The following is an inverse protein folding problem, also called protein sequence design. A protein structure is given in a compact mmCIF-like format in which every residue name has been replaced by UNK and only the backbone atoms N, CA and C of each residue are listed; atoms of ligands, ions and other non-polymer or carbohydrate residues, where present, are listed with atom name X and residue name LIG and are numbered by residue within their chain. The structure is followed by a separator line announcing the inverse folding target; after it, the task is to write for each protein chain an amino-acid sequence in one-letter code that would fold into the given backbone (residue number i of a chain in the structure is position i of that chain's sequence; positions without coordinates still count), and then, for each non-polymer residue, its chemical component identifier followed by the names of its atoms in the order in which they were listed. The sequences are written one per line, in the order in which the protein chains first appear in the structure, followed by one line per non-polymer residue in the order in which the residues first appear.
data_IF_936189264141
#
_entry.id   IF_936189264141
#
_cell.length_a   1.000
_cell.length_b   1.000
_cell.length_c   1.000
_cell.angle_alpha   90.00
_cell.angle_beta   90.00
_cell.angle_gamma   90.00
#
_symmetry.space_group_name_H-M   'P 1'
#
loop_
_entity.id
_entity.type
_entity.pdbx_description
1 polymer ?
#
# COMPACT_ATOMS: atom_id res chain seq x y z
N UNK A 1 24.84 -12.61 -5.59
CA UNK A 1 24.43 -11.01 -6.25
C UNK A 1 25.57 -10.39 -5.85
N UNK A 2 25.57 -9.61 -6.90
CA UNK A 2 25.87 -8.34 -6.92
C UNK A 2 25.46 -7.17 -6.22
N UNK A 3 25.83 -7.12 -4.96
CA UNK A 3 25.88 -6.03 -4.37
C UNK A 3 25.82 -4.58 -5.32
N UNK A 4 24.41 -4.03 -5.78
CA UNK A 4 24.51 -2.62 -6.15
C UNK A 4 24.93 -1.71 -5.07
N UNK A 5 25.56 -0.92 -5.49
CA UNK A 5 26.51 0.08 -4.22
C UNK A 5 25.75 1.07 -4.79
N UNK A 6 24.28 1.31 -4.13
CA UNK A 6 23.59 2.87 -4.58
C UNK A 6 24.73 3.51 -4.45
N UNK A 7 24.95 5.15 -4.13
CA UNK A 7 25.50 6.31 -4.56
C UNK A 7 24.38 6.38 -3.22
N UNK A 8 25.00 7.59 -2.59
CA UNK A 8 24.09 8.29 -1.02
C UNK A 8 23.26 9.24 -1.66
N UNK A 9 23.05 9.38 -2.85
CA UNK A 9 22.11 10.21 -3.51
C UNK A 9 20.74 9.36 -3.69
N UNK A 10 20.76 7.95 -4.00
CA UNK A 10 19.80 6.95 -4.54
C UNK A 10 19.25 6.41 -3.61
N UNK A 11 20.50 6.56 -2.30
CA UNK A 11 19.70 6.06 -1.15
C UNK A 11 18.73 6.86 -0.03
N UNK A 12 19.32 8.25 -0.94
CA UNK A 12 18.35 9.76 -0.17
C UNK A 12 17.03 9.28 -1.11
N UNK A 13 17.02 9.78 -2.18
CA UNK A 13 15.94 9.36 -2.91
C UNK A 13 14.82 8.36 -2.67
N UNK A 14 15.48 7.13 -2.34
CA UNK A 14 14.94 5.77 -1.74
C UNK A 14 14.29 6.13 -0.63
N UNK A 15 14.80 6.60 0.05
CA UNK A 15 14.37 6.80 1.62
C UNK A 15 13.18 8.20 1.34
N UNK A 16 13.26 9.16 0.62
CA UNK A 16 12.62 10.14 0.19
C UNK A 16 10.70 9.52 -0.57
N UNK A 17 10.89 8.30 -0.95
CA UNK A 17 9.93 7.76 -1.40
C UNK A 17 9.12 6.62 -0.30
N UNK A 18 10.12 6.33 0.32
CA UNK A 18 9.22 5.37 1.44
C UNK A 18 8.56 6.48 2.66
N UNK A 19 9.49 7.54 2.40
CA UNK A 19 8.62 9.17 3.70
C UNK A 19 7.14 9.24 3.35
N UNK A 20 6.98 9.78 1.96
CA UNK A 20 5.58 9.73 1.30
C UNK A 20 4.76 8.65 1.32
N UNK A 21 5.12 7.48 1.05
CA UNK A 21 4.40 6.25 1.38
C UNK A 21 3.68 6.16 2.86
N UNK A 22 5.04 6.35 4.06
CA UNK A 22 4.31 6.76 5.41
C UNK A 22 3.75 7.29 5.58
N UNK A 23 3.94 8.74 5.23
CA UNK A 23 2.89 9.91 5.27
C UNK A 23 1.56 9.64 4.80
N UNK A 24 1.47 8.66 3.52
CA UNK A 24 -0.18 8.54 3.32
C UNK A 24 -0.38 7.01 4.04
N UNK A 25 0.08 6.33 4.97
CA UNK A 25 -0.35 5.41 5.54
C UNK A 25 -0.34 5.85 6.99
N UNK A 26 0.15 6.86 7.48
CA UNK A 26 -0.03 7.69 8.83
C UNK A 26 -1.73 8.42 8.59
N UNK A 27 -2.16 9.12 7.52
CA UNK A 27 -3.08 9.80 6.92
C UNK A 27 -4.05 8.81 6.80
N UNK A 28 -4.21 7.41 6.56
CA UNK A 28 -5.10 6.38 6.17
C UNK A 28 -5.66 6.40 7.82
N UNK A 29 -4.29 6.09 8.81
CA UNK A 29 -5.02 5.41 10.02
C UNK A 29 -5.89 6.52 10.83
N UNK A 30 -5.01 7.85 10.65
CA UNK A 30 -6.18 9.11 11.36
C UNK A 30 -7.57 9.15 10.50
N UNK A 31 -7.45 8.52 9.45
CA UNK A 31 -8.67 8.92 8.67
C UNK A 31 -9.94 7.85 8.43
N UNK A 32 -9.41 6.72 8.65
CA UNK A 32 -10.40 5.61 8.80
C UNK A 32 -11.21 5.16 9.88
N UNK A 33 -10.91 5.73 10.92
CA UNK A 33 -11.83 5.73 12.38
C UNK A 33 -12.77 6.33 11.96
N UNK A 34 -13.02 8.23 12.00
CA UNK A 34 -13.68 9.13 11.41
C UNK A 34 -14.72 8.67 10.46
N UNK A 35 -14.19 7.93 9.48
CA UNK A 35 -15.22 8.19 8.34
C UNK A 35 -15.94 6.32 8.47
N UNK A 36 -15.73 5.39 8.83
CA UNK A 36 -16.18 4.30 9.67
C UNK A 36 -17.40 4.68 10.05
N UNK A 37 -17.10 5.49 11.56
CA UNK A 37 -18.07 5.88 12.35
C UNK A 37 -19.28 7.04 11.57
N UNK A 38 -19.05 7.64 11.03
CA UNK A 38 -19.96 8.32 9.69
C UNK A 38 -20.94 7.39 8.89
N UNK A 39 -20.12 6.31 8.32
CA UNK A 39 -20.97 5.67 7.88
C UNK A 39 -21.44 4.38 8.27
N UNK A 40 -21.57 4.70 9.92
CA UNK A 40 -22.87 4.18 10.42
C UNK A 40 -22.22 2.69 11.24
N UNK A 41 -21.17 2.35 10.84
CA UNK A 41 -20.31 1.58 11.84
C UNK A 41 -19.83 1.32 13.66
N UNK A 42 -20.25 0.41 14.34
CA UNK A 42 -20.34 -0.11 15.66
C UNK A 42 -18.30 0.46 16.29
N UNK A 43 -18.34 1.08 16.92
CA UNK A 43 -17.11 1.09 17.89
C UNK A 43 -16.35 0.00 17.61
N UNK A 44 -17.28 -1.38 18.19
CA UNK A 44 -16.38 -3.30 18.34
C UNK A 44 -16.36 -3.21 16.56
N UNK A 45 -17.07 -3.07 15.65
CA UNK A 45 -16.53 -4.04 13.85
C UNK A 45 -15.87 -3.05 13.78
N UNK A 46 -15.46 -1.68 13.75
CA UNK A 46 -14.24 -1.06 13.76
C UNK A 46 -13.29 -1.46 14.00
N UNK A 47 -13.43 -1.36 15.23
CA UNK A 47 -11.41 -2.36 15.78
C UNK A 47 -11.55 -3.81 14.78
N UNK A 48 -12.36 -4.80 14.32
CA UNK A 48 -12.11 -5.86 13.92
C UNK A 48 -11.73 -5.47 12.35
N UNK A 49 -12.17 -4.26 11.88
CA UNK A 49 -11.68 -3.71 10.42
C UNK A 49 -10.63 -3.44 10.16
N UNK A 50 -10.00 -2.37 11.06
CA UNK A 50 -8.79 -1.93 11.16
C UNK A 50 -7.72 -3.34 11.42
N UNK A 51 -8.14 -3.80 12.41
CA UNK A 51 -7.43 -4.96 12.65
C UNK A 51 -7.06 -6.17 11.24
N UNK A 52 -7.76 -6.56 10.74
CA UNK A 52 -8.16 -7.48 9.37
C UNK A 52 -6.85 -6.55 8.48
N UNK A 53 -6.74 -5.00 8.82
CA UNK A 53 -5.42 -4.73 7.63
C UNK A 53 -3.95 -5.28 7.74
N UNK A 54 -3.57 -5.05 9.24
CA UNK A 54 -2.11 -5.75 9.42
C UNK A 54 -2.61 -7.28 9.30
N UNK A 55 -3.62 -8.08 9.19
CA UNK A 55 -3.55 -9.61 9.29
C UNK A 55 -3.48 -9.84 7.90
N UNK A 56 -4.36 -9.21 7.00
CA UNK A 56 -3.92 -9.06 5.41
C UNK A 56 -2.50 -9.38 5.16
N UNK A 57 -2.00 -8.04 5.48
CA UNK A 57 -0.37 -7.24 4.89
C UNK A 57 0.68 -8.63 5.47
N UNK A 58 0.33 -9.50 6.52
CA UNK A 58 0.93 -10.34 7.29
C UNK A 58 0.62 -11.60 5.69
N UNK A 59 -0.06 -11.75 5.35
CA UNK A 59 -0.42 -12.76 4.25
C UNK A 59 0.29 -12.72 2.89
N UNK A 60 -0.39 -11.09 2.69
CA UNK A 60 -0.01 -10.72 1.02
C UNK A 60 1.51 -10.13 1.20
N UNK A 61 2.28 -10.08 2.26
CA UNK A 61 3.82 -9.38 2.04
C UNK A 61 4.17 -10.66 2.00
N UNK A 62 4.42 -12.10 2.39
CA UNK A 62 5.04 -13.33 1.72
C UNK A 62 4.68 -13.48 0.58
N UNK A 63 3.70 -13.48 0.15
CA UNK A 63 3.03 -13.81 -1.35
C UNK A 63 3.65 -12.85 -2.17
N UNK A 64 3.33 -11.95 -2.33
CA UNK A 64 3.86 -10.33 -3.45
C UNK A 64 5.32 -10.72 -3.38
N UNK A 65 5.91 -10.91 -2.16
CA UNK A 65 7.56 -10.77 -2.52
C UNK A 65 7.86 -12.25 -3.12
N UNK A 66 7.51 -13.55 -2.50
CA UNK A 66 7.47 -14.31 -3.53
C UNK A 66 6.80 -14.70 -4.82
N UNK A 67 6.19 -14.05 -5.14
CA UNK A 67 5.66 -13.75 -6.69
C UNK A 67 6.82 -12.73 -7.42
N UNK A 68 6.90 -11.82 -6.66
CA UNK A 68 7.77 -10.47 -7.24
C UNK A 68 9.01 -11.27 -7.36
N UNK A 69 9.85 -12.30 -7.07
CA UNK A 69 10.92 -12.94 -6.87
C UNK A 69 11.11 -13.94 -8.30
N UNK A 70 9.52 -14.25 -8.42
CA UNK A 70 9.46 -15.27 -9.90
C UNK A 70 9.21 -14.59 -11.06
N UNK A 71 9.35 -12.82 -11.17
CA UNK A 71 8.57 -12.30 -12.53
C UNK A 71 10.18 -12.80 -13.38
N UNK A 72 10.18 -12.64 -15.15
CA UNK A 72 10.79 -13.02 -15.57
C UNK A 72 10.34 -11.85 -16.88
N UNK A 73 10.57 -10.83 -15.93
CA UNK A 73 10.16 -9.56 -17.39
C UNK A 73 11.25 -8.86 -17.83
N UNK A 74 10.89 -8.78 -19.25
CA UNK A 74 12.14 -7.62 -20.08
C UNK A 74 12.87 -6.68 -19.48
N UNK A 75 11.90 -5.82 -18.85
CA UNK A 75 12.30 -4.52 -17.81
C UNK A 75 12.74 -4.64 -16.46
N UNK A 76 13.17 -5.97 -16.17
CA UNK A 76 13.76 -6.13 -14.49
C UNK A 76 13.03 -7.02 -13.75
N UNK A 77 13.46 -7.82 -12.54
CA UNK A 77 13.15 -8.40 -12.18
C UNK A 77 12.36 -8.35 -11.13
N UNK A 78 12.49 -7.01 -10.40
CA UNK A 78 11.53 -6.14 -9.52
C UNK A 78 10.31 -5.41 -9.58
N UNK A 79 11.48 -4.12 -11.01
CA UNK A 79 10.26 -2.99 -11.19
C UNK A 79 8.42 -3.09 -11.95
N UNK A 80 8.58 -4.19 -12.06
CA UNK A 80 6.97 -4.35 -12.62
C UNK A 80 6.12 -4.27 -11.57
N UNK A 81 6.76 -5.08 -10.49
CA UNK A 81 5.93 -5.50 -9.23
C UNK A 81 5.82 -4.20 -8.45
N UNK A 82 6.67 -3.02 -8.45
CA UNK A 82 6.45 -1.70 -7.75
C UNK A 82 5.70 -0.76 -8.21
N UNK A 83 5.67 -0.80 -10.01
CA UNK A 83 4.75 0.08 -10.55
C UNK A 83 3.60 -0.51 -10.58
N UNK A 84 3.13 -1.80 -10.65
CA UNK A 84 1.82 -2.52 -10.56
C UNK A 84 1.30 -1.75 -9.01
N UNK A 85 2.11 -2.49 -8.09
CA UNK A 85 1.67 -2.21 -6.74
C UNK A 85 1.50 -0.35 -6.37
N UNK A 86 2.31 0.64 -7.14
CA UNK A 86 2.21 2.05 -7.60
C UNK A 86 0.72 2.36 -7.89
N UNK A 87 0.54 1.86 -9.43
CA UNK A 87 -0.55 2.12 -9.91
C UNK A 87 -1.59 1.88 -9.17
N UNK A 88 -1.86 0.39 -8.39
CA UNK A 88 -3.07 -0.40 -8.09
C UNK A 88 -3.54 0.89 -6.61
N UNK A 89 -2.19 1.26 -6.15
CA UNK A 89 -2.63 2.49 -5.10
C UNK A 89 -2.96 3.60 -5.10
N UNK A 90 -2.63 4.01 -6.40
CA UNK A 90 -3.05 4.98 -6.76
C UNK A 90 -4.68 5.04 -7.11
N UNK A 91 -4.85 4.17 -8.44
CA UNK A 91 -5.95 3.77 -8.62
C UNK A 91 -6.91 4.14 -7.11
N UNK A 92 -6.33 2.77 -6.42
CA UNK A 92 -7.50 2.55 -4.79
C UNK A 92 -8.02 3.74 -4.16
N UNK A 93 -7.00 4.90 -4.01
CA UNK A 93 -7.07 6.07 -3.42
C UNK A 93 -7.69 7.36 -4.57
N UNK A 94 -7.68 6.82 -5.67
CA UNK A 94 -8.67 7.92 -6.92
C UNK A 94 -10.45 7.02 -6.68
N UNK A 95 -10.33 5.43 -6.42
CA UNK A 95 -11.49 5.03 -6.24
C UNK A 95 -12.68 5.12 -4.78
N UNK A 96 -11.50 5.73 -4.09
CA UNK A 96 -12.15 6.09 -2.54
C UNK A 96 -13.31 6.95 -3.12
N UNK A 97 -13.28 8.30 -3.53
CA UNK A 97 -14.07 9.29 -3.61
C UNK A 97 -15.49 9.01 -4.57
N UNK A 98 -14.93 8.30 -5.26
CA UNK A 98 -16.07 7.43 -6.20
C UNK A 98 -17.28 6.37 -5.33
N UNK A 99 -16.39 5.72 -4.73
CA UNK A 99 -17.38 4.92 -3.66
C UNK A 99 -18.78 5.30 -2.96
N UNK A 100 -18.82 6.69 -2.93
CA UNK A 100 -19.94 7.60 -2.62
C UNK A 100 -20.87 7.31 -3.89
N UNK A 101 -20.48 7.29 -5.22
CA UNK A 101 -21.44 7.25 -6.42
C UNK A 101 -21.84 5.97 -6.33
N UNK A 102 -21.68 5.06 -5.97
CA UNK A 102 -21.79 3.12 -6.61
C UNK A 102 -22.93 2.74 -5.68
N UNK A 103 -22.42 3.37 -4.26
CA UNK A 103 -23.57 2.64 -2.81
C UNK A 103 -25.22 3.19 -3.11
N UNK A 104 -25.44 4.18 -4.46
CA UNK A 104 -27.25 4.62 -4.82
C UNK A 104 -27.50 3.17 -5.44
#
# INVERSE_FOLDING_TARGET
VPKVTLSMLQMLLLNAVVCGVEIVACAGFTYIPPMLLKAGYSEENMGFLLGMGPLLGFLFVPVIGRASDRCYSQFGRRRPFILCLALLLVCALYLIPFGEYLSH
#
